data_IF_890773849587
#
_entry.id   IF_890773849587
#
_cell.length_a   1.000
_cell.length_b   1.000
_cell.length_c   1.000
_cell.angle_alpha   90.00
_cell.angle_beta   90.00
_cell.angle_gamma   90.00
#
_symmetry.space_group_name_H-M   'P 1'
#
loop_
_entity.id
_entity.type
_entity.pdbx_description
1 polymer ?
#
# COMPACT_ATOMS: atom_id res chain seq x y z
N UNK A 1 0.37 -20.24 -2.00
CA UNK A 1 0.02 -19.09 -1.53
C UNK A 1 0.52 -17.79 -1.33
N UNK A 2 0.46 -16.83 -1.72
CA UNK A 2 1.26 -15.76 -1.86
C UNK A 2 0.62 -14.83 -0.70
N UNK A 3 1.18 -13.71 -0.03
CA UNK A 3 0.85 -12.83 0.74
C UNK A 3 -0.83 -12.17 0.39
N UNK A 4 -0.74 -11.79 -0.65
CA UNK A 4 -1.99 -11.42 -1.10
C UNK A 4 -2.95 -12.32 -0.73
N UNK A 5 -2.80 -13.78 -1.37
CA UNK A 5 -4.17 -14.79 -1.16
C UNK A 5 -4.63 -14.95 0.21
N UNK A 6 -3.75 -14.81 1.41
CA UNK A 6 -3.28 -15.00 2.80
C UNK A 6 -4.47 -13.77 3.17
N UNK A 7 -4.03 -12.37 2.91
CA UNK A 7 -4.50 -11.31 3.56
C UNK A 7 -6.13 -11.25 2.75
N UNK A 8 -6.73 -11.56 1.79
CA UNK A 8 -8.13 -11.87 1.20
C UNK A 8 -8.68 -12.58 2.35
N UNK A 9 -7.74 -13.98 2.14
CA UNK A 9 -8.49 -15.04 2.94
C UNK A 9 -9.03 -14.71 4.08
N UNK A 10 -7.99 -14.12 4.77
CA UNK A 10 -8.12 -13.76 6.20
C UNK A 10 -9.60 -12.64 6.48
N UNK A 11 -9.49 -11.54 5.16
CA UNK A 11 -10.22 -10.26 5.67
C UNK A 11 -12.04 -10.79 4.86
N UNK A 12 -11.45 -12.03 4.33
CA UNK A 12 -12.93 -12.93 3.91
C UNK A 12 -13.45 -13.72 5.06
N UNK A 13 -12.61 -14.21 6.07
CA UNK A 13 -13.22 -14.85 7.28
C UNK A 13 -13.31 -13.85 8.16
N UNK A 14 -12.76 -12.24 8.22
CA UNK A 14 -13.49 -11.62 8.93
C UNK A 14 -14.47 -10.61 8.42
N UNK A 15 -15.03 -10.76 7.63
CA UNK A 15 -16.38 -10.47 6.93
C UNK A 15 -15.83 -8.42 6.49
N UNK A 16 -14.64 -8.81 6.38
CA UNK A 16 -14.60 -7.41 6.12
C UNK A 16 -13.26 -7.11 4.80
N UNK A 17 -14.00 -5.57 4.42
CA UNK A 17 -13.44 -5.26 2.93
C UNK A 17 -11.78 -5.25 3.51
N UNK A 18 -10.89 -5.47 1.99
CA UNK A 18 -9.89 -5.06 2.08
C UNK A 18 -9.21 -3.18 2.20
N UNK A 19 -8.99 -2.48 2.75
CA UNK A 19 -8.31 -1.77 2.57
C UNK A 19 -6.65 -1.04 1.57
N UNK A 20 -6.43 -0.77 0.21
CA UNK A 20 -5.95 -0.87 -0.29
C UNK A 20 -4.95 0.53 -0.17
N UNK A 21 -3.83 0.90 -0.18
CA UNK A 21 -3.37 2.33 -0.24
C UNK A 21 -2.29 2.70 -1.21
N UNK A 22 -2.29 3.90 -1.90
CA UNK A 22 -1.09 4.03 -2.36
C UNK A 22 -0.52 5.15 -1.93
N UNK A 23 0.79 4.79 -1.85
CA UNK A 23 1.93 6.11 -1.86
C UNK A 23 3.07 6.27 -2.85
N UNK A 24 3.41 7.54 -3.15
CA UNK A 24 4.57 7.11 -4.06
C UNK A 24 6.11 6.77 -3.03
N UNK A 25 6.80 6.05 -3.70
CA UNK A 25 7.76 6.23 -3.05
C UNK A 25 8.75 7.19 -3.10
N UNK A 26 9.47 7.80 -2.57
CA UNK A 26 10.45 8.91 -1.56
C UNK A 26 9.83 10.21 -2.24
N UNK A 27 8.56 10.32 -1.97
CA UNK A 27 7.82 11.38 -1.98
C UNK A 27 6.97 11.78 -0.30
N UNK A 28 7.84 12.92 0.11
CA UNK A 28 8.57 13.66 -0.67
C UNK A 28 9.90 13.80 -0.46
N UNK A 29 10.13 12.93 0.62
CA UNK A 29 11.85 12.41 0.28
C UNK A 29 11.87 11.08 1.12
N UNK A 30 13.04 10.16 1.54
CA UNK A 30 12.91 8.90 1.11
C UNK A 30 12.51 8.79 2.79
N UNK A 31 13.45 9.47 3.89
CA UNK A 31 12.85 9.35 5.24
C UNK A 31 11.58 9.34 5.93
N UNK A 32 11.06 10.58 5.31
CA UNK A 32 9.21 10.65 5.36
C UNK A 32 8.55 9.70 4.87
N UNK A 33 8.83 9.27 3.20
CA UNK A 33 8.20 8.16 2.50
C UNK A 33 8.16 7.04 3.10
N UNK A 34 9.48 6.48 3.93
CA UNK A 34 9.57 5.14 4.62
C UNK A 34 8.85 5.25 5.96
N UNK A 35 8.56 6.19 6.64
CA UNK A 35 7.96 6.79 8.29
C UNK A 35 6.21 6.17 7.71
N UNK A 36 5.66 7.07 6.62
CA UNK A 36 4.60 6.80 6.11
C UNK A 36 4.16 5.29 5.53
N UNK A 37 4.84 4.72 4.83
CA UNK A 37 4.79 3.11 4.60
C UNK A 37 4.72 2.49 6.13
N UNK A 38 5.77 2.86 6.94
CA UNK A 38 5.67 1.81 8.17
C UNK A 38 4.61 2.07 9.17
N UNK A 39 3.97 3.30 8.67
CA UNK A 39 2.44 3.48 9.51
C UNK A 39 1.43 2.82 8.69
N UNK A 40 1.19 2.56 7.49
CA UNK A 40 -0.02 2.01 7.05
C UNK A 40 -0.26 0.91 7.82
N UNK A 41 0.20 -0.14 8.22
CA UNK A 41 -0.38 -1.39 8.96
C UNK A 41 -0.96 -1.31 9.82
N UNK A 42 -0.15 0.22 10.75
CA UNK A 42 -0.87 0.16 12.16
C UNK A 42 -2.42 1.02 11.55
N UNK A 43 -2.08 1.61 10.80
CA UNK A 43 -3.49 2.59 10.46
C UNK A 43 -4.61 1.42 9.36
N UNK A 44 -4.43 0.59 9.76
CA UNK A 44 -5.46 -0.84 9.02
C UNK A 44 -5.34 -0.86 7.86
N UNK A 45 -4.53 -0.31 6.77
CA UNK A 45 -3.86 -1.04 5.72
C UNK A 45 -4.02 -2.71 5.29
N UNK A 46 -4.35 -3.25 4.19
CA UNK A 46 -4.14 -4.40 4.12
C UNK A 46 -2.98 -4.57 3.13
N UNK A 47 -3.34 -3.82 2.04
CA UNK A 47 -2.16 -4.05 0.92
C UNK A 47 -2.06 -2.75 0.80
N UNK A 48 -0.34 -2.45 0.79
CA UNK A 48 0.42 -1.29 0.12
C UNK A 48 0.19 -1.37 -1.45
N UNK A 49 0.29 -0.20 -2.21
CA UNK A 49 0.48 -0.25 -3.59
C UNK A 49 1.82 0.72 -2.94
N UNK A 50 3.03 0.51 -3.34
CA UNK A 50 4.27 1.28 -3.77
C UNK A 50 4.29 1.89 -5.14
N UNK A 51 4.36 3.40 -5.22
CA UNK A 51 4.42 3.86 -6.77
C UNK A 51 5.88 3.80 -7.06
N UNK A 52 6.43 3.60 -7.84
CA UNK A 52 7.86 3.83 -8.22
C UNK A 52 7.96 5.36 -9.06
N UNK A 53 8.98 6.09 -8.68
CA UNK A 53 9.26 7.71 -9.44
C UNK A 53 9.35 7.16 -11.01
N UNK A 54 8.13 7.80 -12.15
CA UNK A 54 8.64 7.86 -13.47
C UNK A 54 8.79 9.33 -13.77
N UNK A 55 9.23 9.18 -14.73
CA UNK A 55 8.96 10.85 -15.11
C UNK A 55 8.57 11.29 -16.35
N UNK A 56 7.55 10.32 -16.95
CA UNK A 56 7.00 10.51 -17.83
C UNK A 56 5.09 10.08 -17.54
N UNK A 57 4.30 10.15 -16.41
CA UNK A 57 3.83 9.62 -15.58
C UNK A 57 2.34 9.66 -16.41
N UNK A 58 2.30 9.14 -17.60
CA UNK A 58 1.17 9.53 -18.63
C UNK A 58 -0.44 9.10 -18.15
N UNK A 59 -0.20 8.09 -17.24
CA UNK A 59 -1.16 7.34 -16.84
C UNK A 59 -1.80 7.79 -15.49
N UNK A 60 -1.21 8.63 -14.16
CA UNK A 60 -1.50 9.07 -13.21
C UNK A 60 -2.28 10.61 -13.48
N UNK A 61 -3.25 10.76 -12.82
CA UNK A 61 -3.98 11.75 -13.32
C UNK A 61 -5.57 11.78 -13.43
#
# INVERSE_FOLDING_TARGET
MTRIDDTFARLRAEGRKAFVAYVMGGDPDPEASLAVVKGLPGAGVDIIELGMPFTDPMADG
#
